data_IF_451809376191
#
_entry.id   IF_451809376191
#
_cell.length_a   1.000
_cell.length_b   1.000
_cell.length_c   1.000
_cell.angle_alpha   90.00
_cell.angle_beta   90.00
_cell.angle_gamma   90.00
#
_symmetry.space_group_name_H-M   'P 1'
#
loop_
_entity.id
_entity.type
_entity.pdbx_description
1 polymer ?
#
# COMPACT_ATOMS: atom_id res chain seq x y z
N UNK A 1 17.90 27.88 6.21
CA UNK A 1 16.86 27.18 6.11
C UNK A 1 16.13 27.53 7.11
N UNK A 2 14.31 26.76 6.46
CA UNK A 2 13.52 26.99 7.67
C UNK A 2 13.01 26.09 8.51
N UNK A 3 13.04 26.20 9.78
CA UNK A 3 13.15 25.92 10.79
C UNK A 3 11.85 24.83 11.04
N UNK A 4 11.75 23.60 11.16
CA UNK A 4 10.71 22.68 11.42
C UNK A 4 10.09 22.65 12.37
N UNK A 5 8.80 23.61 12.99
CA UNK A 5 8.27 23.31 13.95
C UNK A 5 7.13 22.81 14.53
N UNK A 6 7.66 21.81 15.28
CA UNK A 6 6.06 21.24 15.71
C UNK A 6 4.91 22.11 16.77
N UNK A 7 3.90 21.69 16.75
CA UNK A 7 2.74 22.31 18.10
C UNK A 7 3.29 21.60 19.51
N UNK A 8 3.61 22.81 20.59
CA UNK A 8 4.70 22.66 22.11
C UNK A 8 4.32 21.04 22.20
N UNK A 9 2.75 20.39 22.41
CA UNK A 9 2.31 19.11 22.55
C UNK A 9 3.25 17.77 21.94
N UNK A 10 3.19 17.72 20.85
CA UNK A 10 4.21 17.25 20.33
C UNK A 10 5.73 17.00 20.14
N UNK A 11 5.91 18.17 20.30
CA UNK A 11 7.29 18.19 20.59
C UNK A 11 7.81 18.00 21.97
N UNK A 12 7.24 18.41 22.65
CA UNK A 12 7.30 17.55 24.33
C UNK A 12 7.11 16.03 24.75
N UNK A 13 6.25 15.30 24.04
CA UNK A 13 5.98 13.97 23.43
C UNK A 13 7.67 13.86 22.78
N UNK A 14 8.11 14.12 22.21
CA UNK A 14 9.18 13.52 20.89
C UNK A 14 10.96 13.97 21.78
N UNK A 15 10.79 14.89 22.44
CA UNK A 15 11.69 15.72 23.29
C UNK A 15 11.95 15.05 24.46
N UNK A 16 11.07 14.41 25.89
CA UNK A 16 10.66 13.11 26.62
C UNK A 16 10.85 11.58 26.30
N UNK A 17 10.69 11.93 25.11
CA UNK A 17 10.91 10.25 24.67
C UNK A 17 12.63 9.23 24.09
N UNK A 18 12.65 8.26 24.39
CA UNK A 18 13.61 7.43 23.75
C UNK A 18 14.63 7.73 22.47
N UNK A 19 13.22 8.92 21.31
CA UNK A 19 13.50 9.38 20.41
C UNK A 19 14.16 10.58 20.11
N UNK A 20 14.21 10.82 21.30
CA UNK A 20 14.68 12.86 21.27
C UNK A 20 16.51 12.83 20.75
N UNK A 21 17.01 11.77 21.03
CA UNK A 21 18.09 12.19 20.25
C UNK A 21 18.45 12.05 18.80
N UNK A 22 17.67 11.10 18.45
CA UNK A 22 17.32 11.33 16.73
C UNK A 22 16.46 12.22 16.05
N UNK A 23 15.56 13.31 16.75
CA UNK A 23 14.67 13.75 16.39
C UNK A 23 15.64 14.31 14.82
N UNK A 24 16.42 15.34 15.13
CA UNK A 24 17.52 16.33 14.33
C UNK A 24 17.86 15.51 12.88
N UNK A 25 18.39 14.03 13.26
CA UNK A 25 19.18 13.32 12.13
C UNK A 25 18.11 12.41 11.59
N UNK A 26 16.85 12.58 11.89
CA UNK A 26 15.90 12.18 11.21
C UNK A 26 14.55 13.14 10.07
N UNK A 27 15.34 14.57 10.85
CA UNK A 27 14.72 15.69 9.99
C UNK A 27 15.66 15.96 8.41
N UNK A 28 16.82 15.47 9.18
CA UNK A 28 18.52 16.03 8.00
C UNK A 28 18.12 14.99 7.01
N UNK A 29 17.68 13.86 7.49
CA UNK A 29 17.89 12.31 6.40
C UNK A 29 16.64 12.88 5.37
N UNK A 30 15.31 13.65 5.80
CA UNK A 30 14.19 13.66 5.05
C UNK A 30 14.85 14.65 4.14
N UNK A 31 15.22 16.03 4.42
CA UNK A 31 15.64 17.08 3.58
C UNK A 31 16.40 16.47 2.54
N UNK A 32 17.81 15.65 3.06
CA UNK A 32 18.28 15.31 2.24
C UNK A 32 17.60 14.29 0.92
N UNK A 33 16.84 13.46 1.70
CA UNK A 33 15.73 12.66 0.32
C UNK A 33 14.54 13.72 -0.42
N UNK A 34 15.40 15.10 -0.12
CA UNK A 34 14.19 16.38 -0.94
C UNK A 34 12.63 15.70 -0.47
N UNK A 35 12.42 15.32 0.74
CA UNK A 35 11.25 15.85 0.90
C UNK A 35 10.63 17.35 1.51
N UNK A 36 9.42 17.77 0.98
CA UNK A 36 8.61 19.32 1.05
C UNK A 36 8.26 19.39 2.53
N UNK A 37 9.28 20.90 2.76
CA UNK A 37 8.85 21.20 4.35
C UNK A 37 7.96 20.87 5.02
N UNK A 38 6.76 20.45 4.52
CA UNK A 38 5.38 20.25 4.75
C UNK A 38 5.28 18.86 4.93
N UNK A 39 5.63 18.19 4.23
CA UNK A 39 5.94 16.87 4.53
C UNK A 39 6.87 16.21 5.80
N UNK A 40 7.87 16.84 6.14
CA UNK A 40 8.91 16.46 7.08
C UNK A 40 8.16 17.04 8.34
N UNK A 41 7.57 18.07 8.13
CA UNK A 41 6.47 18.20 9.55
C UNK A 41 5.48 17.62 9.73
N UNK A 42 4.66 17.30 9.05
CA UNK A 42 3.89 15.76 9.19
C UNK A 42 4.45 14.70 9.92
N UNK A 43 5.29 13.85 8.95
CA UNK A 43 6.49 13.01 9.45
C UNK A 43 6.82 13.18 11.07
N UNK A 44 7.07 14.24 10.92
CA UNK A 44 8.17 14.60 12.65
C UNK A 44 7.02 14.39 13.89
N UNK A 45 5.86 15.44 13.09
CA UNK A 45 4.02 14.76 14.00
C UNK A 45 4.01 13.72 14.04
N UNK A 46 3.94 12.66 13.15
CA UNK A 46 3.50 11.04 13.27
C UNK A 46 4.60 10.34 14.31
N UNK A 47 5.79 10.72 13.96
CA UNK A 47 6.58 10.37 14.88
C UNK A 47 7.24 11.19 16.16
N UNK A 48 6.14 11.72 16.89
CA UNK A 48 5.91 12.18 17.74
C UNK A 48 4.54 11.40 18.84
N UNK A 49 3.94 11.15 17.46
CA UNK A 49 2.79 10.62 18.23
C UNK A 49 3.32 9.03 18.80
N UNK A 50 4.17 8.26 17.74
CA UNK A 50 4.57 6.72 18.16
C UNK A 50 5.29 7.09 19.24
N UNK A 51 6.21 8.17 19.70
CA UNK A 51 7.54 8.37 20.33
C UNK A 51 6.06 8.53 22.12
N UNK A 52 5.25 9.20 21.92
CA UNK A 52 4.14 9.01 23.29
C UNK A 52 3.48 7.51 23.32
N UNK A 53 3.25 7.31 22.30
CA UNK A 53 2.98 5.77 22.56
C UNK A 53 4.02 4.79 23.32
N UNK A 54 5.14 4.70 22.87
CA UNK A 54 6.38 3.74 23.03
C UNK A 54 6.85 4.51 24.54
N UNK A 55 6.44 5.67 25.14
CA UNK A 55 6.40 5.97 26.76
C UNK A 55 5.26 5.09 27.43
N UNK A 56 4.32 5.24 26.86
CA UNK A 56 3.04 4.88 27.51
C UNK A 56 3.10 3.08 27.65
N UNK A 57 3.71 2.82 26.80
CA UNK A 57 3.86 0.73 26.87
C UNK A 57 5.06 1.11 27.63
N UNK A 58 6.37 1.35 27.46
CA UNK A 58 7.68 1.68 28.52
C UNK A 58 8.45 0.43 26.99
N UNK A 59 8.38 0.92 26.05
CA UNK A 59 9.24 0.21 25.26
C UNK A 59 10.81 0.57 25.02
N UNK A 60 12.09 -0.19 24.69
CA UNK A 60 13.33 0.34 24.45
C UNK A 60 13.46 0.06 23.01
N UNK A 61 14.53 1.14 22.98
CA UNK A 61 15.32 1.50 21.33
C UNK A 61 14.99 0.09 20.70
N UNK A 62 15.80 -0.80 21.74
CA UNK A 62 15.97 -2.44 20.98
C UNK A 62 15.22 -3.10 20.78
N UNK A 63 14.03 -2.95 21.32
CA UNK A 63 12.74 -3.52 20.66
C UNK A 63 11.84 -3.41 19.48
N UNK A 64 12.45 -1.74 19.20
CA UNK A 64 11.66 -1.06 17.90
C UNK A 64 12.09 -2.11 16.51
N UNK A 65 11.23 -2.20 16.02
CA UNK A 65 10.63 -2.66 14.55
C UNK A 65 9.54 -3.33 13.60
N UNK A 66 9.77 -4.27 12.78
CA UNK A 66 8.53 -3.98 12.29
C UNK A 66 7.04 -4.57 12.87
N UNK A 67 7.50 -5.22 13.74
CA UNK A 67 6.16 -5.53 15.00
C UNK A 67 5.69 -4.71 15.74
N UNK A 68 6.91 -4.06 15.88
CA UNK A 68 6.05 -2.86 17.09
C UNK A 68 5.26 -1.50 16.51
N UNK A 69 5.60 -1.62 14.97
CA UNK A 69 4.99 -0.77 14.54
C UNK A 69 3.50 -1.17 14.05
N UNK A 70 3.32 -2.99 13.95
CA UNK A 70 1.83 -3.52 13.52
C UNK A 70 1.43 -3.25 14.59
N UNK A 71 1.71 -3.33 15.64
CA UNK A 71 1.30 -2.90 17.29
C UNK A 71 0.84 -1.93 17.54
N UNK A 72 1.30 -0.63 16.85
CA UNK A 72 1.28 1.02 16.83
C UNK A 72 -0.18 1.14 16.04
N UNK A 73 0.14 0.71 14.70
CA UNK A 73 -1.01 0.36 13.65
C UNK A 73 -2.27 0.23 13.74
N UNK A 74 -2.12 -1.09 14.49
CA UNK A 74 -3.58 -2.36 14.39
C UNK A 74 -4.06 -2.25 15.82
N UNK A 75 -3.61 -2.00 16.70
CA UNK A 75 -3.96 -1.91 18.30
C UNK A 75 -4.15 -0.71 18.92
N UNK A 76 -2.93 0.36 19.02
CA UNK A 76 -3.30 1.45 19.20
C UNK A 76 -4.32 2.49 18.42
N UNK A 77 -3.55 2.57 16.86
CA UNK A 77 -4.35 3.87 16.36
C UNK A 77 -6.18 3.34 16.24
N UNK A 78 -6.62 2.37 16.68
CA UNK A 78 -7.73 2.22 16.36
C UNK A 78 -9.15 3.10 17.43
N UNK A 79 -7.86 2.85 18.63
CA UNK A 79 -8.26 3.00 19.92
C UNK A 79 -7.81 4.67 20.13
N UNK A 80 -7.58 5.35 19.43
CA UNK A 80 -6.41 6.18 19.95
C UNK A 80 -6.85 6.94 20.58
N UNK A 81 -7.04 7.40 22.06
CA UNK A 81 -7.48 8.50 22.18
C UNK A 81 -6.11 9.83 22.90
N UNK A 82 -4.92 9.57 22.43
CA UNK A 82 -4.75 10.60 22.18
C UNK A 82 -4.57 12.51 22.16
N UNK A 83 -4.38 13.06 22.86
CA UNK A 83 -5.06 14.61 22.92
C UNK A 83 -4.50 15.46 21.81
N UNK A 84 -4.79 16.16 20.98
CA UNK A 84 -4.72 17.03 19.91
C UNK A 84 -3.31 18.02 20.52
N UNK A 85 -2.86 18.35 19.54
CA UNK A 85 -2.72 18.22 18.31
C UNK A 85 -1.90 16.53 17.64
N UNK A 86 -2.83 15.54 17.58
CA UNK A 86 -2.18 14.19 17.05
C UNK A 86 -2.58 13.71 15.39
N UNK A 87 -1.41 13.16 14.78
CA UNK A 87 -2.00 12.77 13.59
C UNK A 87 -2.23 11.14 13.64
N UNK A 88 -3.38 11.09 12.88
CA UNK A 88 -4.22 9.98 12.85
C UNK A 88 -3.90 9.04 11.74
N UNK A 89 -3.79 10.02 10.18
CA UNK A 89 -3.49 9.15 9.51
C UNK A 89 -2.79 7.99 9.15
N UNK A 90 -3.22 6.45 9.07
CA UNK A 90 -2.85 5.54 8.96
C UNK A 90 -1.19 5.77 7.79
N UNK A 91 -1.55 6.35 6.77
CA UNK A 91 -0.33 5.60 5.51
C UNK A 91 0.67 7.25 6.18
N UNK A 92 0.68 8.17 6.61
CA UNK A 92 0.97 8.78 7.34
C UNK A 92 2.16 8.82 8.09
N UNK A 93 1.78 7.67 9.16
CA UNK A 93 2.03 7.12 10.31
C UNK A 93 2.78 6.23 9.92
N UNK A 94 2.45 5.32 9.22
CA UNK A 94 3.44 3.99 8.62
C UNK A 94 4.78 4.42 7.84
N UNK A 95 4.71 5.58 7.11
CA UNK A 95 5.50 5.98 6.40
C UNK A 95 6.35 6.53 6.86
N UNK A 96 6.24 7.72 8.00
CA UNK A 96 6.92 8.32 8.77
C UNK A 96 7.74 7.53 9.31
N UNK A 97 7.38 6.26 10.45
CA UNK A 97 7.82 5.72 11.18
C UNK A 97 8.76 4.54 10.68
N UNK A 98 8.74 4.44 9.42
CA UNK A 98 9.43 3.55 8.52
C UNK A 98 10.42 4.47 8.25
N UNK A 99 10.37 5.26 7.60
CA UNK A 99 11.99 6.25 7.65
C UNK A 99 12.45 6.12 9.18
N UNK A 100 11.77 6.54 10.10
CA UNK A 100 12.81 6.58 11.35
C UNK A 100 13.39 5.10 12.16
N UNK A 101 12.53 3.92 11.49
CA UNK A 101 13.22 2.74 12.04
C UNK A 101 14.22 2.61 11.11
N UNK A 102 14.38 2.84 9.47
CA UNK A 102 15.64 2.68 8.52
C UNK A 102 16.34 3.52 9.32
N UNK A 103 16.36 4.80 10.04
CA UNK A 103 17.53 5.78 10.34
C UNK A 103 18.13 5.03 11.30
N UNK A 104 17.33 4.11 12.15
CA UNK A 104 17.84 3.54 13.36
C UNK A 104 18.57 2.84 13.12
N UNK A 105 18.17 1.85 11.97
CA UNK A 105 19.41 0.91 11.53
C UNK A 105 20.57 1.26 11.02
N UNK A 106 20.60 2.03 10.04
CA UNK A 106 21.55 2.83 9.50
C UNK A 106 22.54 2.78 10.52
N UNK A 107 22.09 3.30 11.54
CA UNK A 107 23.24 4.03 13.05
C UNK A 107 23.34 3.10 13.66
N UNK A 108 22.89 1.58 13.59
CA UNK A 108 22.94 0.44 14.79
C UNK A 108 22.32 0.95 16.05
N UNK A 109 21.64 1.39 16.12
CA UNK A 109 21.01 1.82 17.30
C UNK A 109 19.56 0.68 17.38
N UNK A 110 19.15 0.14 16.29
CA UNK A 110 18.49 -1.20 16.39
C UNK A 110 19.02 -2.02 15.42
N UNK A 111 18.62 -3.40 15.24
CA UNK A 111 19.07 -4.53 15.07
C UNK A 111 17.91 -4.43 13.66
N UNK A 112 18.64 -4.32 12.47
CA UNK A 112 17.92 -4.82 10.99
C UNK A 112 16.99 -5.95 11.52
N UNK A 113 15.22 -5.75 11.02
CA UNK A 113 14.26 -6.77 10.77
C UNK A 113 15.49 -7.94 9.88
N UNK A 114 16.34 -7.78 8.94
CA UNK A 114 17.14 -8.55 8.17
C UNK A 114 18.38 -9.34 9.16
N UNK A 115 18.80 -9.09 9.86
CA UNK A 115 19.74 -9.51 10.93
C UNK A 115 19.16 -10.83 11.55
N UNK A 116 17.68 -10.55 12.20
CA UNK A 116 16.65 -10.96 13.27
C UNK A 116 16.27 -12.00 12.96
N UNK A 117 15.51 -12.17 12.28
CA UNK A 117 14.11 -13.06 11.63
C UNK A 117 14.33 -13.84 10.12
N UNK A 118 14.09 -15.19 11.32
CA UNK A 118 14.00 -16.80 10.17
C UNK A 118 12.93 -16.25 9.44
N UNK A 119 11.71 -15.63 9.93
CA UNK A 119 10.39 -15.42 8.97
C UNK A 119 10.89 -14.15 7.90
N UNK A 120 11.75 -13.21 8.12
CA UNK A 120 11.97 -12.63 6.87
C UNK A 120 12.98 -12.95 5.80
N UNK A 121 13.84 -13.16 5.92
CA UNK A 121 14.88 -14.85 5.34
C UNK A 121 13.60 -15.67 4.24
N UNK A 122 12.57 -16.36 4.68
CA UNK A 122 11.56 -17.42 4.68
C UNK A 122 10.88 -16.52 3.34
N UNK A 123 10.08 -14.99 3.59
CA UNK A 123 9.67 -14.30 2.76
C UNK A 123 10.12 -13.97 1.86
N UNK A 124 11.34 -13.60 1.90
CA UNK A 124 12.27 -12.98 0.63
C UNK A 124 12.54 -14.22 -0.28
N UNK A 125 12.78 -15.23 0.09
CA UNK A 125 12.98 -16.46 -0.66
C UNK A 125 11.66 -16.94 -1.41
N UNK A 126 10.05 -16.59 -0.73
CA UNK A 126 8.86 -17.09 -1.01
C UNK A 126 8.78 -15.96 -2.20
N UNK A 127 9.21 -14.68 -1.88
CA UNK A 127 8.85 -13.60 -3.09
C UNK A 127 9.87 -14.04 -4.67
N UNK A 128 10.97 -14.22 -3.88
CA UNK A 128 11.81 -15.34 -5.41
C UNK A 128 10.97 -15.61 -6.15
N UNK A 129 10.52 -16.76 -5.46
CA UNK A 129 9.78 -17.90 -5.97
C UNK A 129 8.59 -17.68 -6.66
N UNK A 130 8.22 -16.55 -6.47
CA UNK A 130 7.24 -16.06 -6.80
C UNK A 130 7.09 -15.19 -7.86
N UNK A 131 8.20 -14.54 -7.75
CA UNK A 131 9.13 -13.89 -9.37
C UNK A 131 9.59 -14.82 -9.88
N UNK A 132 9.82 -15.33 -10.24
CA UNK A 132 11.08 -16.08 -11.44
C UNK A 132 10.29 -17.46 -11.26
N UNK A 133 9.35 -18.23 -10.43
CA UNK A 133 8.87 -19.49 -11.36
C UNK A 133 7.48 -18.90 -11.29
N UNK A 134 6.77 -18.45 -10.16
CA UNK A 134 5.32 -18.39 -10.07
C UNK A 134 4.94 -17.54 -11.40
N UNK A 135 6.00 -16.16 -12.38
CA UNK A 135 6.13 -15.40 -12.92
C UNK A 135 4.52 -14.35 -12.56
N UNK A 136 4.61 -14.20 -10.97
CA UNK A 136 3.46 -13.18 -10.27
C UNK A 136 3.72 -12.04 -10.06
N UNK A 137 2.78 -10.67 -10.66
CA UNK A 137 2.90 -9.70 -10.70
C UNK A 137 2.99 -8.74 -9.14
N UNK A 138 3.85 -7.84 -9.14
CA UNK A 138 4.55 -7.48 -8.07
C UNK A 138 3.17 -7.25 -6.71
N UNK A 139 2.26 -6.73 -7.26
CA UNK A 139 0.92 -6.29 -6.66
C UNK A 139 0.49 -7.66 -5.70
N UNK A 140 0.74 -8.55 -6.59
CA UNK A 140 0.04 -10.38 -5.98
C UNK A 140 1.39 -10.83 -4.90
N UNK A 141 2.46 -10.33 -5.25
CA UNK A 141 3.40 -10.94 -4.77
C UNK A 141 3.14 -9.86 -3.18
N UNK A 142 3.46 -9.16 -3.50
CA UNK A 142 3.22 -8.21 -2.19
C UNK A 142 1.97 -8.40 -1.16
N UNK A 143 0.54 -8.48 -2.03
CA UNK A 143 -0.74 -9.28 -1.27
C UNK A 143 -0.02 -10.90 -0.69
N UNK A 144 0.35 -11.48 -1.64
CA UNK A 144 0.47 -12.92 -0.65
C UNK A 144 1.36 -12.78 0.23
N UNK A 145 3.00 -12.12 0.08
CA UNK A 145 3.26 -12.23 0.89
C UNK A 145 3.01 -11.36 2.85
N UNK A 146 2.45 -10.46 2.40
CA UNK A 146 1.51 -9.90 3.55
C UNK A 146 0.49 -10.99 4.33
N UNK A 147 0.32 -11.81 3.54
CA UNK A 147 -1.00 -12.82 3.82
C UNK A 147 -0.27 -14.35 5.03
N UNK A 148 0.55 -14.40 4.05
CA UNK A 148 1.51 -15.58 4.14
C UNK A 148 2.62 -15.08 5.38
N UNK A 149 3.01 -13.43 5.16
CA UNK A 149 4.00 -13.34 6.92
C UNK A 149 2.65 -13.27 8.35
N UNK A 150 1.39 -12.72 7.74
CA UNK A 150 0.87 -12.48 9.46
C UNK A 150 0.39 -13.82 9.67
N UNK A 151 0.52 -15.61 8.71
CA UNK A 151 0.11 -16.50 9.12
C UNK A 151 1.57 -17.05 10.00
N UNK A 152 2.88 -16.96 9.43
CA UNK A 152 3.77 -17.56 9.97
C UNK A 152 4.25 -17.06 11.21
N UNK A 153 4.18 -15.39 11.14
CA UNK A 153 4.27 -14.84 12.26
C UNK A 153 3.01 -15.03 13.58
N UNK A 154 2.20 -15.97 13.06
CA UNK A 154 1.12 -16.14 14.41
C UNK A 154 1.44 -17.86 14.25
N UNK A 155 1.88 -18.31 13.78
CA UNK A 155 2.46 -19.90 13.96
C UNK A 155 3.90 -19.86 14.89
N UNK A 156 5.09 -18.67 14.41
CA UNK A 156 6.15 -19.19 14.61
C UNK A 156 6.33 -18.07 15.88
N UNK A 157 6.29 -16.85 15.55
CA UNK A 157 6.52 -15.46 16.55
C UNK A 157 7.86 -14.89 16.15
N UNK A 158 8.73 -15.03 16.12
CA UNK A 158 9.62 -14.76 16.08
C UNK A 158 11.13 -16.07 16.31
N UNK A 159 10.35 -17.03 16.39
CA UNK A 159 11.41 -18.44 16.23
C UNK A 159 11.27 -18.59 14.13
N UNK A 160 12.54 -19.36 14.15
CA UNK A 160 12.66 -19.92 12.93
C UNK A 160 11.42 -20.73 12.39
N UNK A 161 10.95 -20.56 10.87
CA UNK A 161 10.14 -21.49 10.35
C UNK A 161 10.52 -22.70 10.46
N UNK A 162 9.41 -23.23 11.23
CA UNK A 162 9.65 -25.11 10.47
C UNK A 162 8.32 -25.22 10.29
N UNK A 163 8.02 -25.95 8.95
CA UNK A 163 6.74 -26.45 8.46
C UNK A 163 6.31 -27.25 8.66
N UNK A 164 7.18 -28.58 9.51
CA UNK A 164 6.93 -29.63 10.09
C UNK A 164 5.97 -29.31 11.46
N UNK A 165 5.95 -28.44 11.92
CA UNK A 165 5.39 -27.67 13.00
C UNK A 165 3.90 -27.18 13.06
N UNK A 166 3.77 -26.73 11.41
CA UNK A 166 2.65 -26.60 10.83
C UNK A 166 1.23 -27.33 10.92
N UNK A 167 0.57 -27.22 11.24
CA UNK A 167 -0.53 -28.19 11.89
C UNK A 167 -1.91 -27.56 10.80
N UNK A 168 -2.29 -28.97 9.77
CA UNK A 168 -3.74 -28.49 9.39
C UNK A 168 -5.01 -27.98 10.02
N UNK A 169 -5.24 -27.68 11.37
CA UNK A 169 -5.83 -27.48 11.80
C UNK A 169 -5.50 -25.98 11.98
N UNK A 170 -4.33 -25.70 12.43
CA UNK A 170 -4.08 -24.11 12.16
C UNK A 170 -3.96 -23.42 10.64
N UNK A 171 -4.21 -23.85 9.84
CA UNK A 171 -4.04 -23.55 8.34
C UNK A 171 -5.43 -23.63 8.15
N UNK A 172 -6.50 -24.46 8.21
CA UNK A 172 -7.64 -23.87 8.44
C UNK A 172 -8.34 -23.06 8.99
N UNK A 173 -7.93 -23.02 9.85
CA UNK A 173 -8.27 -21.83 11.30
C UNK A 173 -7.78 -20.02 10.78
N UNK A 174 -6.99 -20.08 10.04
CA UNK A 174 -6.32 -18.77 9.63
C UNK A 174 -7.20 -18.76 8.53
N UNK A 175 -6.92 -19.80 7.55
CA UNK A 175 -7.87 -19.31 6.33
C UNK A 175 -9.58 -19.22 6.44
N UNK A 176 -10.30 -19.82 7.05
CA UNK A 176 -11.44 -19.15 7.25
C UNK A 176 -11.42 -17.73 8.12
N UNK A 177 -10.15 -17.25 8.65
CA UNK A 177 -10.16 -16.29 9.29
C UNK A 177 -11.18 -16.03 10.60
N UNK A 178 -10.27 -17.24 11.47
CA UNK A 178 -11.11 -17.36 13.00
C UNK A 178 -10.56 -15.98 13.52
N UNK A 179 -11.64 -15.50 13.92
CA UNK A 179 -11.62 -14.44 15.12
C UNK A 179 -11.56 -13.11 13.91
N UNK A 180 -11.64 -13.00 12.62
CA UNK A 180 -12.07 -11.88 11.60
C UNK A 180 -13.16 -12.07 11.05
N UNK A 181 -13.56 -10.96 10.54
CA UNK A 181 -14.74 -11.02 10.03
C UNK A 181 -14.56 -11.08 8.10
N UNK A 182 -14.13 -12.27 7.95
CA UNK A 182 -13.33 -12.14 6.65
C UNK A 182 -14.70 -12.77 5.74
N UNK A 183 -15.19 -12.13 4.88
CA UNK A 183 -15.89 -12.52 3.44
C UNK A 183 -15.37 -13.72 2.50
N UNK A 184 -16.36 -14.28 1.77
CA UNK A 184 -15.90 -15.43 1.22
C UNK A 184 -14.55 -15.04 0.16
N UNK A 185 -14.88 -13.87 -0.09
CA UNK A 185 -13.39 -13.74 -1.30
C UNK A 185 -12.05 -13.47 -0.72
N UNK A 186 -12.14 -12.91 1.17
CA UNK A 186 -11.22 -13.02 1.69
C UNK A 186 -10.36 -14.65 2.19
N UNK A 187 -11.24 -14.88 2.22
CA UNK A 187 -11.14 -17.01 2.57
C UNK A 187 -10.42 -17.03 1.52
N UNK A 188 -10.85 -17.04 0.04
CA UNK A 188 -10.39 -17.56 -0.78
C UNK A 188 -8.97 -17.17 -1.58
N UNK A 189 -8.42 -15.54 -1.14
CA UNK A 189 -7.52 -14.82 -1.19
C UNK A 189 -6.50 -15.58 -0.11
N UNK A 190 -6.88 -15.75 0.78
CA UNK A 190 -5.95 -16.40 1.60
C UNK A 190 -5.63 -17.57 1.84
N UNK A 191 -6.66 -18.65 1.44
CA UNK A 191 -6.08 -20.06 0.83
C UNK A 191 -5.45 -20.11 -0.80
N UNK A 192 -5.93 -19.19 -1.28
CA UNK A 192 -4.60 -19.32 -2.87
C UNK A 192 -3.34 -18.67 -2.52
N UNK A 193 -2.93 -17.80 -1.11
CA UNK A 193 -1.78 -17.33 -1.15
C UNK A 193 -1.20 -18.27 -0.21
N UNK A 194 -1.61 -19.07 1.22
CA UNK A 194 -1.28 -20.38 1.88
C UNK A 194 -0.83 -21.38 1.14
N UNK A 195 -2.20 -21.92 -0.25
CA UNK A 195 -1.23 -22.73 -1.05
C UNK A 195 -0.29 -22.29 -2.07
N UNK A 196 -0.21 -21.19 -2.73
CA UNK A 196 0.77 -20.89 -2.99
C UNK A 196 2.24 -20.85 -2.37
N UNK A 197 2.24 -20.39 -0.94
CA UNK A 197 3.24 -20.78 -0.19
C UNK A 197 3.83 -22.38 -0.01
N UNK A 198 2.73 -23.06 0.30
CA UNK A 198 2.95 -24.47 0.45
C UNK A 198 3.55 -25.33 -0.54
N UNK A 199 3.15 -24.96 -1.77
CA UNK A 199 3.34 -25.11 -3.11
C UNK A 199 4.93 -24.87 -2.79
N UNK A 200 5.32 -23.87 -2.93
CA UNK A 200 7.02 -23.09 -2.69
C UNK A 200 7.52 -23.98 -1.88
N UNK A 201 6.97 -24.58 -0.69
CA UNK A 201 7.54 -24.99 0.62
C UNK A 201 7.69 -26.78 -0.19
N UNK A 202 6.97 -27.54 -0.75
CA UNK A 202 6.88 -28.50 -1.64
C UNK A 202 8.07 -28.78 -2.47
N UNK A 203 8.09 -27.58 -3.54
CA UNK A 203 9.21 -27.64 -4.62
C UNK A 203 10.90 -27.06 -3.64
N UNK A 204 10.80 -27.11 -2.47
CA UNK A 204 11.35 -27.22 -1.45
C UNK A 204 12.29 -28.32 -0.71
N UNK A 205 11.35 -29.30 -1.04
CA UNK A 205 11.08 -30.48 -0.65
C UNK A 205 10.74 -31.07 0.55
N UNK A 206 9.31 -29.89 1.32
CA UNK A 206 8.64 -29.93 2.47
C UNK A 206 7.82 -31.33 2.11
N UNK A 207 7.07 -32.01 2.76
CA UNK A 207 6.26 -33.01 3.02
C UNK A 207 4.85 -32.26 3.57
N UNK A 208 4.07 -31.06 2.47
CA UNK A 208 3.05 -30.29 2.87
C UNK A 208 2.04 -30.80 2.31
N UNK A 209 1.82 -31.84 1.65
CA UNK A 209 0.56 -32.76 0.98
C UNK A 209 -0.56 -32.60 1.52
N UNK A 210 -0.70 -33.10 3.19
CA UNK A 210 -1.68 -32.85 3.78
C UNK A 210 -2.20 -31.44 4.25
N UNK A 211 -1.13 -30.35 4.30
CA UNK A 211 -1.53 -29.17 4.77
C UNK A 211 -2.13 -28.70 3.37
N UNK A 212 -2.02 -28.77 2.68
CA UNK A 212 -2.86 -28.15 0.97
C UNK A 212 -3.76 -29.15 0.79
N UNK A 213 -4.22 -29.99 1.31
CA UNK A 213 -5.91 -30.58 1.38
C UNK A 213 -6.72 -30.33 2.72
N UNK A 214 -5.80 -29.73 3.72
CA UNK A 214 -6.37 -28.87 5.20
C UNK A 214 -7.02 -27.65 4.76
N UNK A 215 -6.66 -26.97 3.54
CA UNK A 215 -7.06 -25.65 2.91
C UNK A 215 -8.92 -25.65 2.28
N UNK A 216 -9.24 -24.80 2.89
CA UNK A 216 -10.85 -24.79 2.54
C UNK A 216 -11.02 -24.10 1.20
N UNK A 217 -11.94 -25.27 0.31
CA UNK A 217 -12.69 -24.23 -0.79
C UNK A 217 -13.72 -23.67 -0.17
N UNK A 218 -13.58 -21.80 -0.52
CA UNK A 218 -14.33 -21.64 -0.08
C UNK A 218 -15.36 -21.39 -1.29
N UNK A 219 -16.28 -21.89 -1.19
CA UNK A 219 -17.53 -22.16 -1.96
C UNK A 219 -17.82 -20.59 -2.79
N UNK A 220 -18.01 -20.94 -4.35
CA UNK A 220 -18.40 -20.12 -5.20
C UNK A 220 -19.87 -20.39 -5.75
N UNK A 221 -20.56 -19.81 -5.18
CA UNK A 221 -22.23 -20.05 -5.38
C UNK A 221 -22.05 -19.55 -7.01
N UNK A 222 -22.48 -19.99 -8.32
CA UNK A 222 -22.35 -19.46 -9.18
C UNK A 222 -23.48 -18.62 -9.87
N UNK A 223 -24.38 -18.01 -8.99
CA UNK A 223 -25.48 -17.32 -8.61
C UNK A 223 -25.36 -16.41 -7.59
N UNK A 224 -24.41 -15.61 -6.97
CA UNK A 224 -23.84 -14.79 -6.48
C UNK A 224 -25.24 -13.42 -6.94
N UNK A 225 -25.40 -12.70 -6.17
CA UNK A 225 -26.05 -11.55 -6.78
C UNK A 225 -25.51 -10.92 -7.61
N UNK A 226 -26.37 -10.60 -8.77
CA UNK A 226 -25.67 -9.68 -10.05
C UNK A 226 -24.68 -8.36 -9.49
N UNK A 227 -23.30 -7.97 -9.73
CA UNK A 227 -22.74 -6.25 -8.92
C UNK A 227 -24.09 -5.39 -9.38
N UNK A 228 -24.48 -4.57 -8.39
CA UNK A 228 -25.56 -3.65 -8.40
C UNK A 228 -24.61 -2.46 -9.51
N UNK A 229 -25.70 -2.21 -10.45
CA UNK A 229 -24.75 -1.11 -11.63
C UNK A 229 -25.74 0.03 -11.56
N UNK A 230 -25.43 0.84 -11.66
CA UNK A 230 -25.50 2.49 -11.72
C UNK A 230 -26.66 2.77 -13.01
N UNK A 231 -27.94 2.81 -12.84
CA UNK A 231 -28.98 3.38 -13.82
C UNK A 231 -27.82 4.53 -14.38
N UNK A 232 -28.20 4.85 -16.29
CA UNK A 232 -27.89 5.56 -16.68
C UNK A 232 -28.28 7.11 -16.14
N UNK A 233 -29.46 7.24 -15.89
CA UNK A 233 -29.68 8.40 -14.54
C UNK A 233 -28.60 8.70 -13.67
N UNK A 234 -28.62 7.63 -12.66
CA UNK A 234 -27.45 7.55 -11.74
C UNK A 234 -26.00 8.15 -12.44
N UNK A 235 -25.51 7.87 -13.22
CA UNK A 235 -24.55 7.87 -14.26
C UNK A 235 -24.51 9.42 -14.31
N UNK A 236 -25.49 10.07 -14.66
CA UNK A 236 -25.56 11.30 -15.36
C UNK A 236 -25.48 12.25 -14.05
N UNK A 237 -26.57 11.95 -12.60
CA UNK A 237 -26.43 12.52 -11.49
C UNK A 237 -24.90 12.63 -11.16
N UNK A 238 -24.47 11.24 -11.43
CA UNK A 238 -22.60 11.33 -10.55
C UNK A 238 -21.87 12.20 -11.45
N UNK A 239 -21.98 12.38 -12.96
CA UNK A 239 -21.36 13.30 -13.59
C UNK A 239 -21.19 14.75 -13.51
N UNK A 240 -22.67 14.72 -13.40
CA UNK A 240 -23.14 16.24 -12.75
C UNK A 240 -22.68 17.38 -11.21
N UNK A 241 -22.26 16.00 -10.50
CA UNK A 241 -21.76 16.08 -9.47
C UNK A 241 -20.53 16.85 -9.13
N UNK A 242 -19.58 16.62 -9.96
CA UNK A 242 -18.32 17.47 -10.05
C UNK A 242 -18.23 18.77 -10.80
N UNK A 243 -18.80 19.45 -9.68
CA UNK A 243 -19.02 20.70 -9.25
C UNK A 243 -17.48 22.37 -9.16
N UNK A 244 -17.63 22.89 -9.30
CA UNK A 244 -16.20 23.80 -9.59
C UNK A 244 -15.79 24.21 -7.74
N UNK A 245 -16.53 23.68 -6.76
CA UNK A 245 -16.06 23.37 -5.70
C UNK A 245 -15.14 22.43 -5.08
N UNK A 246 -15.53 21.19 -5.79
CA UNK A 246 -14.34 19.69 -5.54
C UNK A 246 -13.48 20.10 -6.29
N UNK A 247 -11.96 19.86 -5.05
CA UNK A 247 -10.59 20.15 -6.09
C UNK A 247 -10.47 19.15 -6.88
N UNK A 248 -9.56 19.41 -7.84
CA UNK A 248 -8.99 18.27 -9.01
C UNK A 248 -10.54 18.03 -9.76
N UNK A 249 -11.48 18.33 -10.11
CA UNK A 249 -13.20 18.13 -10.51
C UNK A 249 -12.58 17.73 -11.62
N UNK A 250 -11.97 18.14 -13.07
CA UNK A 250 -11.19 17.98 -14.06
C UNK A 250 -10.89 16.90 -14.36
N UNK A 251 -9.63 16.26 -13.59
CA UNK A 251 -9.08 15.42 -13.02
C UNK A 251 -10.79 13.84 -13.13
N UNK A 252 -11.23 14.00 -11.79
CA UNK A 252 -12.29 13.07 -11.58
C UNK A 252 -13.10 13.10 -12.33
N UNK A 253 -13.95 13.66 -12.80
CA UNK A 253 -14.68 13.96 -14.10
C UNK A 253 -13.96 13.00 -15.60
N UNK A 254 -13.32 13.17 -15.81
CA UNK A 254 -12.44 12.74 -16.86
C UNK A 254 -11.62 10.84 -16.50
N UNK A 255 -11.73 10.77 -15.39
CA UNK A 255 -11.49 9.46 -14.83
C UNK A 255 -12.81 8.61 -14.87
N UNK A 256 -13.57 9.50 -14.50
CA UNK A 256 -15.17 8.75 -13.89
C UNK A 256 -15.36 8.56 -15.26
N UNK A 257 -15.28 9.21 -16.54
CA UNK A 257 -15.59 9.39 -18.14
C UNK A 257 -14.92 8.00 -18.43
N UNK A 258 -14.15 7.90 -18.23
CA UNK A 258 -12.84 6.80 -18.70
C UNK A 258 -13.57 5.27 -18.25
N UNK A 259 -14.32 5.54 -17.09
CA UNK A 259 -14.88 3.97 -16.22
C UNK A 259 -16.36 3.61 -17.04
N UNK A 260 -17.43 5.14 -17.22
CA UNK A 260 -18.57 4.59 -17.55
C UNK A 260 -18.87 4.20 -19.02
N UNK A 261 -17.50 5.59 -19.86
CA UNK A 261 -18.07 5.32 -21.33
C UNK A 261 -16.73 4.22 -22.00
N UNK A 262 -15.70 3.61 -21.16
CA UNK A 262 -15.12 2.95 -21.84
C UNK A 262 -15.01 1.47 -20.87
N UNK A 263 -15.69 1.17 -19.65
CA UNK A 263 -15.58 0.71 -19.05
C UNK A 263 -13.85 -0.15 -18.58
N UNK A 264 -12.85 1.02 -18.66
CA UNK A 264 -11.73 1.00 -18.00
C UNK A 264 -12.03 0.50 -16.71
N UNK A 265 -10.94 -0.41 -15.93
CA UNK A 265 -10.53 -0.74 -14.83
C UNK A 265 -9.63 0.50 -13.95
N UNK A 266 -10.00 0.98 -12.84
CA UNK A 266 -9.21 2.23 -11.95
C UNK A 266 -7.77 2.19 -12.57
N UNK A 267 -6.74 0.57 -12.33
CA UNK A 267 -5.89 0.60 -13.10
C UNK A 267 -4.77 0.87 -14.17
N UNK A 268 -6.22 0.68 -15.04
CA UNK A 268 -5.67 0.89 -16.81
C UNK A 268 -6.28 2.83 -16.83
N UNK A 269 -7.18 3.30 -16.37
CA UNK A 269 -7.28 4.98 -15.92
C UNK A 269 -6.10 5.10 -15.60
N UNK A 270 -5.47 4.98 -14.46
CA UNK A 270 -4.45 5.70 -14.05
C UNK A 270 -3.03 5.04 -14.48
N UNK A 271 -3.13 4.19 -15.33
CA UNK A 271 -1.69 4.10 -16.78
C UNK A 271 -1.76 4.62 -17.70
N UNK A 272 -2.99 5.03 -17.69
CA UNK A 272 -3.26 5.53 -19.17
C UNK A 272 -2.50 6.84 -19.52
N UNK A 273 -1.52 7.08 -20.34
CA UNK A 273 -0.62 8.24 -20.71
C UNK A 273 -1.64 8.63 -22.42
N UNK A 274 -0.53 10.11 -22.46
CA UNK A 274 -1.09 11.25 -23.60
C UNK A 274 -0.34 10.03 -25.08
N UNK A 275 0.49 9.63 -24.75
CA UNK A 275 0.96 8.57 -25.72
C UNK A 275 -0.08 7.45 -26.76
N UNK A 276 -0.96 7.19 -25.64
CA UNK A 276 -1.80 6.18 -25.68
C UNK A 276 -3.30 6.41 -26.27
N UNK A 277 -2.89 7.46 -26.65
CA UNK A 277 -4.95 8.23 -27.27
C UNK A 277 -4.39 8.96 -28.79
N UNK A 278 -4.49 8.81 -29.78
CA UNK A 278 -4.99 8.61 -31.03
C UNK A 278 -5.76 9.90 -30.75
N UNK A 279 -5.27 11.23 -31.11
CA UNK A 279 -6.57 12.16 -30.96
C UNK A 279 -7.39 12.33 -32.36
N UNK A 280 -6.24 11.74 -33.62
CA UNK A 280 -6.84 12.14 -35.01
C UNK A 280 -7.73 10.82 -34.99
N UNK A 281 -7.81 9.58 -35.21
CA UNK A 281 -8.16 8.42 -35.20
C UNK A 281 -9.56 8.23 -34.13
N UNK A 282 -8.84 8.91 -33.32
CA UNK A 282 -10.59 9.16 -32.51
C UNK A 282 -9.91 7.77 -31.28
N UNK A 283 -9.32 7.30 -30.80
CA UNK A 283 -9.02 5.68 -30.45
C UNK A 283 -8.41 6.01 -29.19
N UNK A 284 -8.22 5.14 -27.93
CA UNK A 284 -7.28 4.93 -27.23
C UNK A 284 -6.69 3.47 -27.00
N UNK A 285 -5.36 3.79 -26.77
CA UNK A 285 -4.99 2.18 -26.11
C UNK A 285 -4.70 1.59 -25.03
N UNK A 286 -5.04 0.81 -24.29
CA UNK A 286 -4.86 0.28 -23.32
C UNK A 286 -3.71 -0.96 -22.94
N UNK A 287 -2.47 -0.08 -22.56
CA UNK A 287 -1.83 -0.77 -22.14
C UNK A 287 -1.70 -2.56 -21.76
N UNK A 288 -0.76 -3.26 -22.05
CA UNK A 288 -0.91 -4.70 -21.10
C UNK A 288 -1.23 -4.46 -19.80
N UNK A 289 -2.21 -5.30 -19.44
CA UNK A 289 -2.76 -5.79 -18.16
C UNK A 289 -2.78 -7.12 -18.18
N UNK A 290 -3.52 -8.09 -17.26
CA UNK A 290 -3.64 -9.30 -16.56
C UNK A 290 -3.56 -10.72 -17.83
N UNK A 291 -3.93 -9.54 -18.75
CA UNK A 291 -4.28 -10.95 -20.03
C UNK A 291 -3.26 -11.04 -20.55
N UNK A 292 -1.74 -10.00 -21.35
CA UNK A 292 -0.90 -9.73 -22.15
C UNK A 292 -1.30 -9.05 -22.75
N UNK A 293 -2.66 -9.03 -23.46
CA UNK A 293 -3.17 -8.55 -24.52
C UNK A 293 -3.25 -6.63 -24.70
N UNK A 294 -3.59 -6.34 -25.94
CA UNK A 294 -3.66 -4.80 -26.14
C UNK A 294 -4.18 -4.76 -26.29
N UNK A 295 -5.39 -3.80 -26.34
CA UNK A 295 -6.70 -3.27 -26.73
C UNK A 295 -6.74 -1.96 -27.12
N UNK A 296 -7.54 -1.76 -28.13
CA UNK A 296 -7.43 -0.48 -28.77
C UNK A 296 -9.20 -0.23 -28.99
N UNK A 297 -9.70 0.33 -28.26
CA UNK A 297 -10.88 1.18 -28.13
C UNK A 297 -11.33 2.38 -28.71
N UNK A 298 -12.47 2.46 -30.07
CA UNK A 298 -13.19 3.85 -30.16
C UNK A 298 -13.08 4.49 -28.61
N UNK A 299 -12.50 6.13 -28.89
CA UNK A 299 -12.54 6.91 -27.88
C UNK A 299 -14.22 8.08 -27.96
N UNK A 300 -15.07 7.85 -27.16
CA UNK A 300 -16.29 8.93 -27.21
C UNK A 300 -15.49 10.30 -26.96
N UNK A 301 -16.30 11.04 -27.62
CA UNK A 301 -16.35 12.91 -28.26
C UNK A 301 -16.14 13.09 -26.47
N UNK A 302 -17.13 13.06 -25.88
CA UNK A 302 -17.30 13.39 -24.59
C UNK A 302 -16.54 13.23 -23.49
N UNK A 303 -15.61 11.70 -23.82
CA UNK A 303 -14.66 11.40 -23.03
C UNK A 303 -13.51 12.22 -23.36
N UNK A 304 -13.06 11.98 -24.50
CA UNK A 304 -11.83 12.89 -24.91
C UNK A 304 -12.04 14.40 -24.90
N UNK A 305 -12.97 15.11 -25.03
CA UNK A 305 -12.83 16.15 -24.40
C UNK A 305 -13.02 16.50 -23.01
N UNK A 306 -12.94 15.82 -22.05
CA UNK A 306 -13.09 15.64 -20.57
C UNK A 306 -11.80 15.26 -20.70
N UNK A 307 -10.93 14.51 -20.95
CA UNK A 307 -9.58 14.70 -20.60
C UNK A 307 -8.49 15.62 -20.83
N UNK A 308 -9.07 16.11 -22.65
CA UNK A 308 -8.54 17.78 -22.61
C UNK A 308 -8.45 18.39 -21.96
N UNK A 309 -9.67 18.50 -21.73
CA UNK A 309 -10.11 19.76 -20.55
C UNK A 309 -9.25 19.59 -18.77
N UNK A 310 -9.09 18.62 -18.37
CA UNK A 310 -7.73 18.41 -17.91
C UNK A 310 -6.52 18.58 -18.08
N UNK A 311 -6.02 18.13 -19.15
CA UNK A 311 -5.03 18.85 -19.80
C UNK A 311 -4.69 19.81 -19.65
N UNK A 312 -5.33 20.53 -20.23
CA UNK A 312 -5.15 22.37 -20.36
C UNK A 312 -5.49 22.77 -18.97
N UNK A 313 -6.01 22.38 -18.00
CA UNK A 313 -6.42 23.37 -16.75
C UNK A 313 -4.96 22.64 -15.80
N UNK A 314 -4.61 21.44 -16.15
CA UNK A 314 -2.88 21.19 -15.80
C UNK A 314 -2.08 22.12 -15.95
N UNK A 315 -2.08 22.66 -17.13
CA UNK A 315 -1.19 23.26 -17.89
C UNK A 315 -0.95 24.47 -17.10
N UNK A 316 -2.20 25.29 -17.07
CA UNK A 316 -2.83 26.51 -16.46
C UNK A 316 -2.08 26.47 -15.04
N UNK A 317 -1.86 25.25 -14.34
CA UNK A 317 -1.18 25.54 -13.30
C UNK A 317 -0.17 25.12 -13.21
N UNK A 318 0.43 24.76 -14.14
CA UNK A 318 2.21 25.27 -14.07
C UNK A 318 2.86 25.68 -14.30
N UNK A 319 3.95 26.80 -13.91
CA UNK A 319 4.55 27.87 -14.53
C UNK A 319 4.89 27.39 -15.86
N UNK A 320 4.85 28.14 -16.77
CA UNK A 320 5.50 27.71 -18.62
C UNK A 320 7.45 26.96 -18.15
N UNK A 321 7.53 25.98 -18.14
CA UNK A 321 8.39 25.31 -18.54
C UNK A 321 9.42 26.69 -19.93
N UNK A 322 10.65 26.55 -18.87
CA UNK A 322 11.61 27.45 -19.43
C UNK A 322 12.19 27.19 -20.58
N UNK A 323 12.03 27.69 -21.78
CA UNK A 323 12.70 27.30 -23.38
C UNK A 323 13.67 26.14 -23.25
N UNK A 324 13.69 25.49 -23.30
CA UNK A 324 14.64 24.24 -23.88
C UNK A 324 15.94 25.35 -24.40
N UNK A 325 16.93 25.91 -23.85
CA UNK A 325 18.03 25.92 -24.71
C UNK A 325 18.71 25.75 -26.08
N UNK A 326 18.54 25.79 -26.83
CA UNK A 326 19.03 25.36 -28.42
C UNK A 326 20.68 25.31 -28.24
N UNK A 327 20.54 24.20 -28.34
CA UNK A 327 22.00 23.60 -28.42
C UNK A 327 22.29 24.36 -29.73
N UNK A 328 23.06 25.52 -30.03
CA UNK A 328 23.80 25.48 -31.84
C UNK A 328 24.86 24.83 -31.48
N UNK A 329 25.26 23.73 -31.77
CA UNK A 329 26.77 23.65 -32.31
C UNK A 329 28.24 24.37 -31.12
#
# INVERSE_FOLDING_TARGET
>A
MKPIILQPGPQAWLSSSILSAYQERYVARLREDRYAHNVIRVYLASVAHFARWLGEQRLHLSSLGAAVLDRFLNNHLPICRCPQPVRRTRYELRTAIRHLLRLLEAEGAIQSADKQDGLSKELAAFDAYMRDVAGLAETTRRQRGLIVGRFLAHTFGADAVDVTKIDTVAVRRFVLGEGRDWGAGAVRVAGSSIGGYLKYRQMSGDQVAKLLQAIPRAAHWRLASLPETLSPTQIDALLASFDANLPSRRRAYAMVRCVTDLGLRCAEVVKLRIEDIDWRNGTVRIARSKTHFTDCLPLPKTTGEAIADYLVGRNEKLPPALPQAKCYR
#
